data_IF_508633878980
#
_entry.id   IF_508633878980
#
_cell.length_a   1.000
_cell.length_b   1.000
_cell.length_c   1.000
_cell.angle_alpha   90.00
_cell.angle_beta   90.00
_cell.angle_gamma   90.00
#
_symmetry.space_group_name_H-M   'P 1'
#
loop_
_entity.id
_entity.type
_entity.pdbx_description
1 polymer ?
#
# COMPACT_ATOMS: atom_id res chain seq x y z
N UNK A 1 36.16 -4.71 -10.85
CA UNK A 1 34.29 -3.99 -11.51
C UNK A 1 33.64 -5.34 -11.85
N UNK A 2 32.61 -5.81 -11.10
CA UNK A 2 31.54 -6.49 -11.33
C UNK A 2 30.05 -6.16 -11.60
N UNK A 3 29.26 -6.62 -12.58
CA UNK A 3 28.26 -5.82 -12.91
C UNK A 3 27.58 -5.80 -11.49
N UNK A 4 26.97 -3.95 -11.99
CA UNK A 4 25.86 -4.04 -10.98
C UNK A 4 24.51 -4.90 -11.14
N UNK A 5 23.86 -5.49 -10.13
CA UNK A 5 22.30 -5.97 -10.64
C UNK A 5 22.68 -6.84 -11.17
N UNK A 6 22.27 -8.26 -11.35
CA UNK A 6 21.54 -9.49 -12.28
C UNK A 6 20.01 -10.08 -11.34
N UNK A 7 19.11 -9.78 -11.93
CA UNK A 7 18.12 -10.09 -11.96
C UNK A 7 17.91 -11.26 -12.01
N UNK A 8 17.84 -12.28 -11.01
CA UNK A 8 17.62 -14.11 -10.99
C UNK A 8 16.07 -13.98 -10.94
N UNK A 9 15.64 -15.46 -11.08
CA UNK A 9 14.43 -15.42 -11.18
C UNK A 9 13.79 -16.65 -10.07
N UNK A 10 12.07 -16.10 -9.13
CA UNK A 10 11.49 -16.34 -8.34
C UNK A 10 11.72 -16.17 -6.63
N UNK A 11 10.82 -15.50 -6.34
CA UNK A 11 10.06 -15.61 -5.36
C UNK A 11 8.64 -15.32 -5.66
N UNK A 12 8.40 -16.79 -5.28
CA UNK A 12 6.90 -17.23 -5.29
C UNK A 12 6.24 -16.76 -4.18
N UNK A 13 5.58 -15.64 -3.98
CA UNK A 13 4.62 -15.19 -3.47
C UNK A 13 3.39 -16.35 -3.60
N UNK A 14 3.05 -17.10 -2.16
CA UNK A 14 2.38 -17.97 -1.99
C UNK A 14 0.72 -17.60 -2.65
N UNK A 15 0.03 -18.10 -3.40
CA UNK A 15 -1.12 -17.97 -3.76
C UNK A 15 -2.19 -18.43 -3.32
N UNK A 16 -2.45 -17.83 -2.46
CA UNK A 16 -4.24 -18.06 -1.58
C UNK A 16 -4.74 -17.31 -2.12
N UNK A 17 -5.14 -18.08 -2.98
CA UNK A 17 -6.08 -19.10 -3.30
C UNK A 17 -7.82 -18.86 -2.32
N UNK A 18 -8.62 -18.02 -2.76
CA UNK A 18 -9.65 -18.11 -3.01
C UNK A 18 -10.82 -18.60 -1.62
N UNK A 19 -11.50 -16.86 -1.40
CA UNK A 19 -13.27 -17.19 -1.01
C UNK A 19 -13.14 -17.11 0.84
N UNK A 20 -13.90 -16.47 1.24
CA UNK A 20 -14.61 -15.87 1.34
C UNK A 20 -14.94 -14.94 2.43
N UNK A 21 -15.78 -13.96 2.69
CA UNK A 21 -17.20 -13.71 3.02
C UNK A 21 -17.17 -12.38 3.21
N UNK A 22 -18.58 -12.01 2.10
CA UNK A 22 -19.84 -11.01 2.89
C UNK A 22 -19.14 -9.76 2.81
N UNK A 23 -19.67 -8.49 1.77
CA UNK A 23 -19.88 -7.05 2.61
C UNK A 23 -20.80 -7.43 3.29
N UNK A 24 -20.49 -7.71 4.50
CA UNK A 24 -21.57 -7.63 5.42
C UNK A 24 -21.57 -6.15 5.54
N UNK A 25 -22.19 -5.33 5.05
CA UNK A 25 -23.76 -4.35 5.28
C UNK A 25 -23.48 -3.95 6.78
N UNK A 26 -22.24 -3.23 7.49
CA UNK A 26 -22.31 -3.13 9.00
C UNK A 26 -22.77 -1.74 9.32
N UNK A 27 -24.40 -2.27 9.20
CA UNK A 27 -24.81 -0.80 9.57
C UNK A 27 -24.70 -0.69 11.20
N UNK A 28 -24.50 0.34 11.44
CA UNK A 28 -23.94 1.20 12.66
C UNK A 28 -22.65 0.62 13.52
N UNK A 29 -22.00 0.88 13.03
CA UNK A 29 -20.83 1.65 13.88
C UNK A 29 -20.57 2.91 15.04
N UNK A 30 -20.54 3.23 16.00
CA UNK A 30 -20.22 4.47 16.69
C UNK A 30 -19.84 5.40 15.94
N UNK A 31 -20.68 6.44 15.67
CA UNK A 31 -19.99 7.94 14.66
C UNK A 31 -19.07 8.43 16.45
N UNK A 32 -17.94 8.55 16.15
CA UNK A 32 -16.27 9.51 16.83
C UNK A 32 -17.21 10.15 16.60
N UNK A 33 -17.35 10.89 18.40
CA UNK A 33 -17.51 12.83 18.65
C UNK A 33 -16.97 13.71 17.76
N UNK A 34 -15.95 13.02 17.03
CA UNK A 34 -15.23 14.06 16.19
C UNK A 34 -15.95 14.04 15.04
N UNK A 35 -16.91 13.72 14.27
CA UNK A 35 -17.67 13.09 12.88
C UNK A 35 -18.99 13.93 12.99
N UNK A 36 -19.44 14.58 14.12
CA UNK A 36 -20.59 14.93 14.56
C UNK A 36 -19.84 16.32 13.82
N UNK A 37 -18.92 17.37 14.33
CA UNK A 37 -18.36 18.83 13.79
C UNK A 37 -18.75 19.23 12.59
N UNK A 38 -18.15 18.02 11.91
CA UNK A 38 -18.32 18.03 10.42
C UNK A 38 -19.78 17.59 9.90
N UNK A 39 -20.61 17.26 10.32
CA UNK A 39 -22.21 17.27 10.29
C UNK A 39 -22.37 18.55 10.72
N UNK A 40 -21.93 19.36 11.71
CA UNK A 40 -22.85 20.58 12.46
C UNK A 40 -22.87 21.66 11.67
N UNK A 41 -22.16 21.37 10.16
CA UNK A 41 -22.21 23.05 9.31
C UNK A 41 -23.85 22.98 9.18
N UNK A 42 -24.44 23.48 9.71
CA UNK A 42 -26.08 24.05 9.67
C UNK A 42 -26.43 24.75 8.22
N UNK A 43 -25.44 25.21 7.52
CA UNK A 43 -25.95 25.53 6.08
C UNK A 43 -25.80 24.78 5.22
N UNK A 44 -25.02 23.75 5.42
CA UNK A 44 -25.26 22.53 4.20
C UNK A 44 -26.64 21.75 3.87
N UNK A 45 -26.74 21.61 2.73
CA UNK A 45 -28.10 20.32 2.62
C UNK A 45 -28.00 19.23 2.61
N UNK A 46 -29.25 18.96 2.61
CA UNK A 46 -29.35 17.11 2.63
C UNK A 46 -28.51 16.53 2.45
N UNK A 47 -28.16 17.06 0.79
CA UNK A 47 -27.47 16.15 -0.15
C UNK A 47 -26.02 16.37 0.16
N UNK A 48 -25.45 17.60 0.36
CA UNK A 48 -23.88 17.40 1.04
C UNK A 48 -23.66 17.06 2.11
N UNK A 49 -24.70 16.83 3.02
CA UNK A 49 -24.22 16.13 4.53
C UNK A 49 -24.51 14.50 4.51
N UNK A 50 -25.25 14.00 3.32
CA UNK A 50 -25.23 12.57 2.75
C UNK A 50 -23.97 12.10 2.08
N UNK A 51 -23.59 13.36 1.11
CA UNK A 51 -22.17 12.95 0.61
C UNK A 51 -21.09 13.05 1.16
N UNK A 52 -20.86 13.84 2.15
CA UNK A 52 -20.19 13.90 3.43
C UNK A 52 -19.93 12.22 3.99
N UNK A 53 -21.36 12.11 4.51
CA UNK A 53 -21.55 10.78 5.21
C UNK A 53 -20.99 9.29 4.30
N UNK A 54 -21.36 9.40 3.02
CA UNK A 54 -20.60 8.35 2.27
C UNK A 54 -19.18 8.18 2.09
N UNK A 55 -18.74 10.03 1.49
CA UNK A 55 -17.37 10.08 1.61
C UNK A 55 -16.19 8.99 2.82
N UNK A 56 -16.96 9.46 4.01
CA UNK A 56 -16.52 8.99 4.83
C UNK A 56 -16.15 7.22 5.53
N UNK A 57 -17.88 6.64 4.69
CA UNK A 57 -18.00 5.32 4.97
C UNK A 57 -16.94 4.48 3.90
N UNK A 58 -16.53 5.22 2.53
CA UNK A 58 -15.70 4.92 1.73
C UNK A 58 -14.44 4.79 1.88
N UNK A 59 -14.03 6.09 2.75
CA UNK A 59 -12.62 6.29 3.29
C UNK A 59 -12.56 5.07 4.21
N UNK A 60 -13.15 5.14 5.08
CA UNK A 60 -13.09 3.94 6.13
C UNK A 60 -13.19 2.53 5.96
N UNK A 61 -13.79 1.81 4.73
CA UNK A 61 -13.60 1.04 3.96
C UNK A 61 -12.33 0.62 3.46
N UNK A 62 -11.83 1.72 2.48
CA UNK A 62 -11.11 1.77 2.18
C UNK A 62 -9.79 1.45 3.17
N UNK A 63 -9.35 2.37 4.56
CA UNK A 63 -8.74 1.99 5.41
C UNK A 63 -8.98 0.21 5.66
N UNK A 64 -10.09 0.13 6.04
CA UNK A 64 -9.83 -1.40 7.09
C UNK A 64 -9.80 -2.43 5.81
N UNK A 65 -9.43 -2.33 4.01
CA UNK A 65 -9.25 -3.38 3.36
C UNK A 65 -7.62 -3.05 3.02
N UNK A 66 -6.97 -1.77 3.42
CA UNK A 66 -5.78 -1.47 3.70
C UNK A 66 -4.72 -1.97 4.38
N UNK A 67 -5.71 -1.93 6.05
CA UNK A 67 -5.16 -2.15 6.99
C UNK A 67 -4.92 -4.09 6.90
N UNK A 68 -6.23 -4.55 6.25
CA UNK A 68 -6.21 -5.95 6.18
C UNK A 68 -4.74 -6.51 5.38
N UNK A 69 -4.93 -5.90 4.26
CA UNK A 69 -3.70 -5.98 3.22
C UNK A 69 -2.36 -6.00 3.47
N UNK A 70 -1.82 -5.21 4.95
CA UNK A 70 -0.89 -4.89 5.15
C UNK A 70 -0.21 -5.86 6.43
N UNK A 71 -1.63 -6.19 7.08
CA UNK A 71 -1.57 -7.77 8.28
C UNK A 71 -1.13 -8.61 7.34
N UNK A 72 -1.84 -9.21 6.24
CA UNK A 72 -1.31 -10.15 5.41
C UNK A 72 -0.11 -10.37 4.70
N UNK A 73 0.54 -8.69 4.48
CA UNK A 73 1.85 -9.15 4.28
C UNK A 73 2.58 -8.99 4.78
N UNK A 74 2.90 -8.67 6.20
CA UNK A 74 3.94 -9.42 7.54
C UNK A 74 4.92 -8.67 7.66
N UNK A 75 5.38 -7.22 6.77
CA UNK A 75 6.00 -6.44 6.59
C UNK A 75 6.90 -6.27 7.98
N UNK A 76 8.39 -6.21 7.85
CA UNK A 76 9.66 -6.33 8.75
C UNK A 76 9.42 -4.49 9.23
N UNK A 77 9.42 -3.84 8.05
CA UNK A 77 9.34 -2.50 8.04
C UNK A 77 8.69 -2.31 7.77
N UNK A 78 8.14 -0.86 8.17
CA UNK A 78 7.13 0.38 7.77
C UNK A 78 7.95 1.23 7.20
N UNK A 79 7.85 0.79 5.56
CA UNK A 79 9.23 1.02 4.59
C UNK A 79 7.99 2.04 3.39
N UNK A 80 8.12 3.23 2.97
CA UNK A 80 8.04 3.66 2.27
C UNK A 80 8.95 4.31 1.02
N UNK A 81 8.57 4.17 -0.07
CA UNK A 81 8.97 4.90 -1.21
C UNK A 81 9.07 5.86 -1.87
N UNK A 82 8.76 6.88 -0.51
CA UNK A 82 8.97 8.22 -0.55
C UNK A 82 10.44 8.57 0.25
N UNK A 83 10.43 7.69 1.13
CA UNK A 83 11.55 7.93 2.07
C UNK A 83 13.22 7.05 1.22
N UNK A 84 13.22 7.30 -0.04
CA UNK A 84 14.47 6.67 -0.41
C UNK A 84 15.17 7.73 -0.28
N UNK A 85 16.37 8.03 0.02
CA UNK A 85 17.44 8.55 -0.08
C UNK A 85 18.21 8.00 -1.80
N UNK A 86 18.12 8.84 -2.22
CA UNK A 86 18.72 8.79 -3.73
C UNK A 86 20.33 9.56 -3.38
N UNK A 87 20.25 10.41 -2.85
CA UNK A 87 21.84 11.06 -2.70
C UNK A 87 22.92 10.27 -2.31
N UNK A 88 22.54 8.81 -1.49
CA UNK A 88 23.24 8.16 -1.16
C UNK A 88 24.09 7.19 -2.54
N UNK A 89 25.80 7.06 -2.68
CA UNK A 89 26.37 6.23 -3.91
C UNK A 89 25.75 5.27 -3.45
N UNK A 90 24.09 4.55 -3.70
CA UNK A 90 23.91 3.45 -3.94
C UNK A 90 23.39 2.42 -4.98
N UNK A 91 23.79 3.91 -5.98
CA UNK A 91 23.65 3.20 -7.31
C UNK A 91 21.95 2.62 -7.53
N UNK A 92 21.12 3.37 -7.02
CA UNK A 92 20.19 3.10 -6.85
C UNK A 92 19.27 3.90 -8.22
N UNK A 93 18.98 3.53 -9.44
CA UNK A 93 17.78 4.28 -10.56
C UNK A 93 16.85 4.97 -10.21
N UNK A 94 16.50 6.11 -9.57
CA UNK A 94 15.19 6.81 -9.26
C UNK A 94 14.04 6.24 -10.55
N UNK A 95 14.81 5.90 -11.81
CA UNK A 95 13.63 6.01 -13.12
C UNK A 95 13.10 4.66 -12.65
N UNK A 96 13.72 3.81 -12.69
CA UNK A 96 13.97 2.34 -12.25
C UNK A 96 12.62 1.74 -10.77
N UNK A 97 13.25 2.64 -9.65
CA UNK A 97 12.71 2.24 -8.55
C UNK A 97 11.07 3.07 -8.87
N UNK A 98 10.42 4.00 -9.82
CA UNK A 98 9.64 4.90 -9.50
C UNK A 98 8.48 3.63 -10.46
N UNK A 99 9.06 2.88 -11.71
CA UNK A 99 8.38 2.19 -12.71
C UNK A 99 7.99 0.99 -11.76
N UNK A 100 8.87 0.39 -10.66
CA UNK A 100 8.54 -0.83 -9.79
C UNK A 100 7.76 -0.36 -8.82
N UNK A 101 7.74 1.00 -8.38
CA UNK A 101 6.49 1.72 -7.40
C UNK A 101 5.28 1.68 -8.66
N UNK A 102 4.88 1.53 -9.55
CA UNK A 102 3.93 1.76 -10.54
C UNK A 102 2.71 0.42 -10.34
N UNK A 103 3.60 -0.67 -9.72
CA UNK A 103 2.82 -1.93 -9.11
C UNK A 103 2.68 -2.75 -10.98
N UNK A 104 3.09 -1.93 -12.25
CA UNK A 104 3.09 -3.10 -13.30
C UNK A 104 3.27 -5.11 -12.81
N UNK A 105 4.60 -4.77 -12.65
CA UNK A 105 5.11 -5.86 -12.28
C UNK A 105 3.88 -7.12 -11.41
N UNK A 106 3.34 -6.39 -10.43
CA UNK A 106 2.49 -7.40 -9.84
C UNK A 106 0.91 -7.86 -10.63
N UNK A 107 0.83 -6.71 -11.45
CA UNK A 107 -0.56 -6.94 -12.43
C UNK A 107 0.09 -8.02 -13.63
N UNK A 108 1.21 -7.70 -13.81
CA UNK A 108 1.86 -8.84 -15.27
C UNK A 108 2.26 -10.11 -14.65
N UNK A 109 1.74 -10.18 -13.11
CA UNK A 109 2.53 -11.64 -12.81
C UNK A 109 4.21 -11.95 -12.86
N UNK A 110 4.85 -10.30 -12.75
CA UNK A 110 5.98 -10.95 -12.84
C UNK A 110 6.92 -11.23 -11.02
N UNK A 111 7.55 -11.19 -11.08
CA UNK A 111 8.81 -11.69 -9.78
C UNK A 111 9.69 -10.35 -10.13
N UNK A 112 10.05 -10.12 -8.70
CA UNK A 112 11.05 -8.83 -8.54
C UNK A 112 12.01 -9.49 -7.64
N UNK A 113 13.33 -9.71 -7.93
CA UNK A 113 14.73 -9.95 -6.83
C UNK A 113 15.33 -8.75 -6.82
N UNK A 114 15.97 -8.56 -5.52
CA UNK A 114 16.73 -7.16 -5.70
C UNK A 114 17.90 -7.95 -4.65
N UNK A 115 18.92 -8.19 -5.35
CA UNK A 115 20.11 -8.48 -5.53
C UNK A 115 21.16 -7.14 -5.03
N UNK A 116 22.36 -7.83 -4.27
CA UNK A 116 23.25 -6.46 -4.17
C UNK A 116 24.67 -6.65 -2.87
N UNK A 117 25.31 -5.93 -2.21
CA UNK A 117 25.71 -6.39 -0.98
C UNK A 117 25.01 -6.14 0.14
N UNK A 118 25.44 -6.63 1.12
CA UNK A 118 24.76 -6.46 2.84
C UNK A 118 24.98 -5.37 3.28
N UNK A 119 23.69 -5.04 3.72
CA UNK A 119 23.70 -3.84 4.78
C UNK A 119 23.48 -2.23 4.25
N UNK A 120 22.52 -2.41 2.43
CA UNK A 120 22.56 -1.37 1.43
C UNK A 120 20.59 -1.08 1.76
N UNK A 121 19.61 -2.01 2.51
CA UNK A 121 18.69 -1.27 2.53
C UNK A 121 17.66 -2.53 1.18
N UNK A 122 18.32 -3.86 0.91
CA UNK A 122 17.32 -4.59 0.22
C UNK A 122 16.29 -5.14 0.84
N UNK A 123 16.10 -5.36 2.01
CA UNK A 123 15.02 -5.96 2.85
C UNK A 123 13.94 -4.77 2.88
N UNK A 124 14.75 -3.15 2.95
CA UNK A 124 13.89 -1.65 3.18
C UNK A 124 13.13 -1.58 1.96
N UNK A 125 14.24 -1.84 0.97
CA UNK A 125 13.21 -1.41 -0.21
C UNK A 125 12.09 -2.43 -0.32
N UNK A 126 12.58 -4.11 -0.35
CA UNK A 126 11.26 -5.16 -0.35
C UNK A 126 10.50 -4.68 0.31
N UNK A 127 10.59 -4.30 1.44
CA UNK A 127 9.64 -3.56 2.12
C UNK A 127 8.55 -2.57 1.79
N UNK A 128 8.89 -1.91 1.33
CA UNK A 128 8.73 -0.40 0.66
C UNK A 128 8.33 -0.60 -0.23
N UNK A 129 8.21 -1.39 -1.41
CA UNK A 129 7.40 -1.85 -2.57
C UNK A 129 6.58 -2.50 -2.40
N UNK A 130 6.59 -3.69 -1.56
CA UNK A 130 5.15 -4.32 -0.89
C UNK A 130 4.33 -3.47 0.29
N UNK A 131 4.92 -2.13 0.32
CA UNK A 131 3.96 -1.76 1.16
C UNK A 131 2.98 -0.54 -0.23
N UNK A 132 3.91 -0.22 -1.10
CA UNK A 132 3.44 0.86 -2.02
C UNK A 132 2.19 -0.15 -3.18
N UNK A 133 2.63 -1.16 -3.16
CA UNK A 133 1.51 -2.36 -3.61
C UNK A 133 0.25 -2.56 -2.97
N UNK A 134 0.64 -2.78 -1.34
CA UNK A 134 -1.04 -2.69 -0.90
C UNK A 134 -1.64 -1.51 -0.53
N UNK A 135 -1.13 -0.49 -0.96
CA UNK A 135 -1.64 0.49 -1.18
C UNK A 135 -2.48 1.28 -2.18
N UNK A 136 -2.06 0.52 -3.40
CA UNK A 136 -2.52 0.72 -4.68
C UNK A 136 -3.43 -0.74 -4.95
N UNK A 137 -3.41 -1.49 -4.22
CA UNK A 137 -5.01 -2.65 -4.23
C UNK A 137 -4.35 -3.12 -4.24
#
# INVERSE_FOLDING_TARGET
MGPPFQVLHSLRFGHQGSQVALATFRIIRPLRLQDLSALSNAESSFDERLGLMVDRELTELEDARLTTRLKAARLRHNACLEDIDYRSPRGLDKTMILQLGSGQWLRDGLNLIIGGPTGVGKTWLACALAHKACRDG
#
